data_IF_805352876415
#
_entry.id   IF_805352876415
#
_cell.length_a   1.000
_cell.length_b   1.000
_cell.length_c   1.000
_cell.angle_alpha   90.00
_cell.angle_beta   90.00
_cell.angle_gamma   90.00
#
_symmetry.space_group_name_H-M   'P 1'
#
loop_
_entity.id
_entity.type
_entity.pdbx_description
1 polymer ?
#
# COMPACT_ATOMS: atom_id res chain seq x y z
N UNK A 1 -17.62 -18.37 -64.61
CA UNK A 1 -17.44 -19.31 -63.53
C UNK A 1 -16.03 -18.98 -62.99
N UNK A 2 -14.72 -19.04 -63.66
CA UNK A 2 -13.85 -18.48 -63.15
C UNK A 2 -13.37 -17.32 -62.24
N UNK A 3 -14.08 -15.91 -63.04
CA UNK A 3 -14.21 -15.05 -62.02
C UNK A 3 -14.70 -14.89 -60.96
N UNK A 4 -15.91 -15.67 -60.25
CA UNK A 4 -16.46 -16.00 -59.19
C UNK A 4 -15.49 -16.86 -58.16
N UNK A 5 -14.92 -17.68 -58.58
CA UNK A 5 -13.99 -18.50 -58.13
C UNK A 5 -12.40 -17.62 -57.40
N UNK A 6 -12.03 -16.56 -58.28
CA UNK A 6 -11.03 -16.20 -58.15
C UNK A 6 -11.27 -15.17 -56.95
N UNK A 7 -12.77 -13.88 -57.22
CA UNK A 7 -13.61 -13.29 -56.03
C UNK A 7 -13.47 -14.22 -54.86
N UNK A 8 -14.18 -15.32 -55.09
CA UNK A 8 -14.54 -16.14 -53.61
C UNK A 8 -12.74 -16.26 -52.75
N UNK A 9 -11.94 -17.37 -53.84
CA UNK A 9 -10.36 -17.18 -53.10
C UNK A 9 -10.07 -15.88 -52.24
N UNK A 10 -9.98 -14.95 -53.24
CA UNK A 10 -9.35 -13.51 -52.73
C UNK A 10 -10.25 -12.59 -51.24
N UNK A 11 -11.54 -13.08 -51.26
CA UNK A 11 -12.47 -12.79 -50.39
C UNK A 11 -12.17 -13.41 -48.93
N UNK A 12 -12.00 -15.02 -49.73
CA UNK A 12 -11.78 -16.05 -48.43
C UNK A 12 -10.31 -15.49 -47.39
N UNK A 13 -8.85 -15.35 -47.95
CA UNK A 13 -7.86 -14.99 -48.47
C UNK A 13 -7.76 -13.43 -47.24
N UNK A 14 -8.36 -12.49 -47.75
CA UNK A 14 -8.60 -11.27 -46.49
C UNK A 14 -9.23 -12.07 -45.38
N UNK A 15 -10.41 -12.32 -45.36
CA UNK A 15 -11.04 -13.17 -43.92
C UNK A 15 -10.33 -13.39 -43.28
N UNK A 16 -9.36 -14.64 -43.33
CA UNK A 16 -8.28 -15.29 -42.81
C UNK A 16 -7.24 -14.48 -42.22
N UNK A 17 -6.73 -13.50 -42.78
CA UNK A 17 -5.93 -12.29 -42.61
C UNK A 17 -6.17 -11.56 -41.34
N UNK A 18 -7.38 -11.22 -41.68
CA UNK A 18 -8.28 -10.54 -40.95
C UNK A 18 -8.46 -10.65 -39.40
N UNK A 19 -8.75 -12.03 -39.38
CA UNK A 19 -8.70 -13.29 -38.34
C UNK A 19 -7.52 -13.13 -38.30
N UNK A 20 -6.30 -13.64 -38.36
CA UNK A 20 -5.26 -13.91 -37.82
C UNK A 20 -5.00 -12.35 -37.24
N UNK A 21 -4.87 -11.52 -37.94
CA UNK A 21 -4.36 -9.72 -37.08
C UNK A 21 -5.39 -9.36 -36.21
N UNK A 22 -7.02 -9.94 -36.09
CA UNK A 22 -7.82 -10.09 -34.80
C UNK A 22 -6.96 -10.74 -33.44
N UNK A 23 -6.77 -12.24 -34.12
CA UNK A 23 -6.51 -13.16 -32.72
C UNK A 23 -4.66 -12.41 -32.09
N UNK A 24 -4.00 -11.75 -33.16
CA UNK A 24 -2.79 -11.27 -33.03
C UNK A 24 -2.96 -10.19 -31.48
N UNK A 25 -3.95 -9.06 -32.13
CA UNK A 25 -4.30 -7.99 -31.30
C UNK A 25 -4.50 -8.44 -29.81
N UNK A 26 -5.87 -9.65 -30.16
CA UNK A 26 -5.85 -10.33 -28.62
C UNK A 26 -4.61 -10.94 -27.74
N UNK A 27 -4.45 -11.54 -28.62
CA UNK A 27 -3.16 -12.12 -27.91
C UNK A 27 -2.38 -11.43 -27.20
N UNK A 28 -1.80 -9.85 -27.90
CA UNK A 28 -1.00 -9.18 -27.47
C UNK A 28 -1.53 -8.32 -26.22
N UNK A 29 -3.09 -7.66 -26.30
CA UNK A 29 -3.50 -7.52 -25.43
C UNK A 29 -3.66 -8.07 -24.04
N UNK A 30 -4.09 -9.34 -23.88
CA UNK A 30 -4.23 -10.43 -23.33
C UNK A 30 -2.47 -10.61 -22.40
N UNK A 31 -1.99 -10.80 -23.28
CA UNK A 31 -0.47 -11.04 -22.66
C UNK A 31 0.03 -9.63 -21.92
N UNK A 32 0.14 -8.47 -22.46
CA UNK A 32 0.32 -7.58 -21.67
C UNK A 32 -0.07 -7.35 -19.98
N UNK A 33 -1.64 -7.41 -20.11
CA UNK A 33 -2.29 -7.31 -18.86
C UNK A 33 -1.93 -8.17 -17.86
N UNK A 34 -1.59 -9.59 -18.43
CA UNK A 34 -1.28 -11.06 -17.80
C UNK A 34 0.07 -10.75 -17.23
N UNK A 35 1.48 -10.01 -18.49
CA UNK A 35 2.69 -10.04 -17.70
C UNK A 35 2.42 -8.54 -16.47
N UNK A 36 1.76 -7.57 -16.73
CA UNK A 36 1.73 -6.83 -16.03
C UNK A 36 1.50 -6.94 -14.47
N UNK A 37 -0.09 -7.73 -14.58
CA UNK A 37 -0.23 -8.17 -13.20
C UNK A 37 0.87 -8.98 -12.45
N UNK A 38 1.56 -9.73 -13.34
CA UNK A 38 2.72 -10.51 -12.70
C UNK A 38 3.72 -9.62 -12.21
N UNK A 39 4.08 -8.53 -12.67
CA UNK A 39 4.97 -7.33 -13.05
C UNK A 39 4.73 -6.68 -11.58
N UNK A 40 3.23 -6.50 -11.10
CA UNK A 40 2.68 -5.23 -10.46
C UNK A 40 2.65 -6.36 -8.69
N UNK A 41 2.33 -7.85 -8.88
CA UNK A 41 2.16 -8.51 -8.32
C UNK A 41 4.00 -8.62 -7.44
N UNK A 42 4.40 -8.80 -8.01
CA UNK A 42 6.59 -9.12 -7.56
C UNK A 42 6.96 -8.03 -7.04
N UNK A 43 6.35 -6.62 -7.35
CA UNK A 43 6.63 -4.94 -6.87
C UNK A 43 5.83 -5.38 -4.91
N UNK A 44 4.67 -5.42 -5.58
CA UNK A 44 4.05 -5.50 -3.92
C UNK A 44 4.60 -6.24 -3.23
N UNK A 45 4.74 -7.21 -3.39
CA UNK A 45 5.31 -8.91 -2.38
C UNK A 45 6.73 -8.10 -2.26
N UNK A 46 7.70 -7.75 -2.59
CA UNK A 46 8.65 -6.87 -1.98
C UNK A 46 8.52 -5.83 -1.55
N UNK A 47 7.62 -4.69 -1.88
CA UNK A 47 7.62 -3.77 -1.26
C UNK A 47 6.94 -3.93 0.36
N UNK A 48 5.80 -5.15 0.39
CA UNK A 48 5.47 -5.68 1.22
C UNK A 48 6.48 -6.29 2.47
N UNK A 49 7.36 -7.31 1.60
CA UNK A 49 8.31 -7.44 2.71
C UNK A 49 9.90 -6.49 3.10
N UNK A 50 9.52 -5.14 2.60
CA UNK A 50 10.45 -4.32 2.94
C UNK A 50 9.84 -3.42 3.73
N UNK A 51 7.94 -3.08 3.96
CA UNK A 51 6.89 -3.02 4.93
C UNK A 51 7.14 -3.73 6.30
N UNK A 52 7.28 -5.24 6.20
CA UNK A 52 7.25 -5.88 7.35
C UNK A 52 8.62 -6.08 7.69
N UNK A 53 9.39 -5.73 7.00
CA UNK A 53 11.12 -6.00 7.73
C UNK A 53 11.17 -4.34 8.76
N UNK A 54 10.43 -3.00 8.18
CA UNK A 54 10.55 -2.33 9.41
C UNK A 54 9.70 -2.69 10.18
N UNK A 55 8.65 -2.76 9.96
CA UNK A 55 7.64 -3.32 11.36
C UNK A 55 8.69 -4.22 12.18
N UNK A 56 9.17 -5.26 12.04
CA UNK A 56 9.77 -6.31 12.92
C UNK A 56 10.88 -5.11 13.40
N UNK A 57 11.97 -4.08 12.74
CA UNK A 57 12.41 -3.52 13.62
C UNK A 57 11.79 -2.56 14.31
N UNK A 58 11.14 -2.01 14.38
CA UNK A 58 10.50 -1.22 15.74
C UNK A 58 10.30 -2.28 16.92
N UNK A 59 9.42 -3.26 16.32
CA UNK A 59 9.02 -4.42 17.67
C UNK A 59 10.32 -5.24 17.79
N UNK A 60 11.27 -5.21 17.50
CA UNK A 60 12.96 -5.76 18.20
C UNK A 60 13.32 -4.81 19.36
N UNK A 61 13.22 -3.19 18.32
CA UNK A 61 13.70 -2.64 19.10
C UNK A 61 13.11 -2.21 20.11
N UNK A 62 11.87 -2.47 20.39
CA UNK A 62 10.82 -1.73 21.56
C UNK A 62 11.48 -3.48 22.61
N UNK A 63 11.05 -4.69 22.06
CA UNK A 63 11.43 -5.80 23.10
C UNK A 63 12.86 -5.65 23.40
N UNK A 64 13.67 -5.24 23.09
CA UNK A 64 15.14 -5.28 23.24
C UNK A 64 15.71 -4.57 24.69
N UNK A 65 14.28 -3.11 24.43
CA UNK A 65 14.54 -2.21 25.65
C UNK A 65 13.70 -2.79 27.24
N UNK A 66 12.52 -3.59 26.76
CA UNK A 66 11.64 -4.20 27.94
C UNK A 66 12.71 -4.64 28.98
N UNK A 67 13.83 -5.39 29.04
CA UNK A 67 14.23 -5.88 30.10
C UNK A 67 15.31 -4.77 30.93
N UNK A 68 15.73 -3.56 29.95
CA UNK A 68 16.53 -2.25 30.67
C UNK A 68 15.49 -1.70 31.88
N UNK A 69 14.41 -1.43 31.06
CA UNK A 69 13.34 -0.30 31.47
C UNK A 69 12.82 -1.06 33.06
N UNK A 70 12.57 -2.14 32.08
CA UNK A 70 11.45 -3.08 34.16
C UNK A 70 12.51 -3.29 34.92
N UNK A 71 14.07 -3.25 35.36
CA UNK A 71 14.71 -3.59 35.72
C UNK A 71 15.62 -2.06 36.25
N UNK A 72 15.07 -0.89 35.60
CA UNK A 72 15.89 0.50 35.58
C UNK A 72 14.39 1.34 35.81
N UNK A 73 13.37 1.33 36.66
CA UNK A 73 12.49 2.45 36.66
C UNK A 73 13.01 3.38 37.57
N UNK A 74 13.72 4.07 36.97
CA UNK A 74 13.69 5.42 37.86
C UNK A 74 13.50 6.66 36.73
N UNK A 75 13.70 7.88 36.91
CA UNK A 75 12.25 8.78 36.33
C UNK A 75 13.71 9.20 35.38
N UNK A 76 14.92 9.73 35.65
CA UNK A 76 15.91 9.72 35.36
C UNK A 76 16.37 9.41 34.21
N UNK A 77 16.60 8.05 34.07
CA UNK A 77 16.70 6.78 33.92
C UNK A 77 16.10 6.09 31.99
N UNK A 78 14.62 6.09 32.48
CA UNK A 78 13.29 6.46 31.50
C UNK A 78 13.39 7.26 30.62
N UNK A 79 13.50 9.22 31.18
CA UNK A 79 13.89 9.60 30.10
C UNK A 79 15.24 9.38 29.31
N UNK A 80 16.23 8.94 29.94
CA UNK A 80 17.23 8.65 28.74
C UNK A 80 17.34 7.54 27.96
N UNK A 81 16.49 6.86 28.64
CA UNK A 81 16.04 5.28 27.52
C UNK A 81 14.86 5.53 26.28
N UNK A 82 14.03 6.64 27.00
CA UNK A 82 13.02 6.84 26.47
C UNK A 82 13.73 7.86 24.35
N UNK A 83 14.87 8.79 25.32
CA UNK A 83 16.00 9.95 23.87
C UNK A 83 16.50 8.23 23.27
N UNK A 84 17.28 7.64 24.21
CA UNK A 84 18.56 6.76 23.30
C UNK A 84 17.95 5.97 22.08
N UNK A 85 16.57 5.24 22.89
CA UNK A 85 15.50 4.51 21.50
C UNK A 85 15.91 5.20 20.82
N UNK A 86 15.25 6.59 20.20
CA UNK A 86 14.79 7.09 19.69
C UNK A 86 16.48 7.88 18.61
N UNK A 87 16.98 7.76 19.28
CA UNK A 87 18.38 8.52 18.83
C UNK A 87 18.92 7.29 17.88
N UNK A 88 19.11 6.12 18.48
CA UNK A 88 19.62 5.09 18.02
C UNK A 88 18.88 4.40 17.27
N UNK A 89 17.66 4.46 16.39
CA UNK A 89 16.96 4.41 15.74
C UNK A 89 16.48 4.92 14.56
N UNK A 90 17.06 5.57 13.52
CA UNK A 90 16.58 6.77 12.44
C UNK A 90 15.23 6.58 11.83
N UNK A 91 14.78 5.47 12.03
CA UNK A 91 13.38 4.89 11.53
C UNK A 91 12.09 5.44 12.57
N UNK A 92 12.34 5.51 14.15
CA UNK A 92 11.37 5.43 14.63
C UNK A 92 11.23 7.50 14.64
N UNK A 93 9.96 7.67 14.94
CA UNK A 93 9.44 8.72 15.03
C UNK A 93 9.41 9.46 16.49
N UNK A 94 9.44 8.69 17.62
CA UNK A 94 9.18 8.61 18.96
C UNK A 94 9.11 7.47 20.20
N UNK A 95 8.91 7.70 21.02
CA UNK A 95 9.34 6.71 22.17
C UNK A 95 8.90 7.51 23.46
N UNK A 96 7.21 6.25 23.74
CA UNK A 96 6.98 6.77 25.35
C UNK A 96 7.62 5.33 26.15
N UNK A 97 7.43 5.73 27.53
CA UNK A 97 7.66 4.68 28.51
C UNK A 97 6.75 5.25 29.96
N UNK A 98 5.61 4.67 29.50
CA UNK A 98 4.35 5.32 30.41
C UNK A 98 4.12 4.40 31.57
N UNK A 99 3.78 4.75 32.59
CA UNK A 99 3.88 3.87 33.78
C UNK A 99 2.10 4.30 34.32
N UNK A 100 2.17 3.32 35.44
CA UNK A 100 0.74 3.07 36.00
C UNK A 100 0.66 4.70 36.80
N UNK A 101 -0.63 5.25 37.06
CA UNK A 101 -1.00 6.21 37.28
C UNK A 101 0.10 5.85 39.37
N UNK A 102 0.35 7.04 39.90
CA UNK A 102 1.04 7.32 41.14
C UNK A 102 1.91 5.99 41.30
N UNK A 103 2.82 5.49 39.91
CA UNK A 103 4.20 4.99 40.16
C UNK A 103 5.31 5.38 40.60
N UNK A 104 5.13 6.70 40.35
CA UNK A 104 6.24 7.83 41.03
C UNK A 104 5.36 8.87 41.88
N UNK A 105 4.78 8.80 43.25
CA UNK A 105 3.83 9.76 43.64
C UNK A 105 4.34 11.16 44.06
N UNK A 106 6.10 10.99 44.30
CA UNK A 106 6.77 12.85 44.21
C UNK A 106 6.27 13.62 43.04
N UNK A 107 6.55 12.77 41.75
CA UNK A 107 5.99 13.67 40.77
C UNK A 107 4.84 13.45 40.10
N UNK A 108 3.63 13.42 41.19
CA UNK A 108 2.30 13.32 40.55
C UNK A 108 1.44 12.60 40.39
N UNK A 109 0.63 11.98 40.20
CA UNK A 109 -0.11 11.00 39.31
C UNK A 109 0.38 10.15 38.80
N UNK A 110 0.85 10.93 37.39
CA UNK A 110 1.07 10.59 35.89
C UNK A 110 2.54 10.85 35.32
N UNK A 111 2.99 9.95 35.09
CA UNK A 111 4.54 9.81 34.37
C UNK A 111 4.88 8.97 33.19
N UNK A 112 4.83 9.89 32.47
CA UNK A 112 5.40 9.59 30.79
C UNK A 112 6.66 10.05 30.38
N UNK A 113 7.54 9.49 30.20
CA UNK A 113 8.93 9.92 29.20
C UNK A 113 8.89 10.01 28.02
N UNK A 114 8.46 10.97 27.23
CA UNK A 114 8.19 10.76 25.59
C UNK A 114 9.22 11.44 25.24
N UNK A 115 9.90 11.08 23.95
CA UNK A 115 10.38 11.74 23.17
C UNK A 115 10.03 11.42 21.39
N UNK A 116 10.04 12.60 20.68
CA UNK A 116 10.21 12.83 19.90
C UNK A 116 10.99 13.08 18.53
N UNK A 117 10.99 12.75 17.62
CA UNK A 117 12.26 13.33 16.74
C UNK A 117 10.91 13.99 15.66
N UNK A 118 11.49 15.49 15.67
CA UNK A 118 11.11 16.80 14.83
C UNK A 118 12.33 17.01 13.83
N UNK A 119 12.01 16.15 12.30
CA UNK A 119 13.05 16.09 11.75
C UNK A 119 14.54 16.04 12.56
N UNK A 120 15.24 16.77 11.71
CA UNK A 120 17.21 16.16 12.52
C UNK A 120 17.08 16.33 13.99
N UNK A 121 16.06 17.13 14.47
CA UNK A 121 16.51 17.06 15.74
C UNK A 121 15.53 16.14 16.76
N UNK A 122 15.99 16.25 18.05
CA UNK A 122 15.23 15.09 19.37
C UNK A 122 14.87 15.73 20.24
N UNK A 123 13.45 15.61 20.72
CA UNK A 123 13.00 16.41 21.99
C UNK A 123 12.65 15.43 23.28
N UNK A 124 12.86 15.08 24.51
CA UNK A 124 12.38 14.28 25.50
C UNK A 124 12.21 15.26 26.73
N UNK A 125 10.74 14.56 27.06
CA UNK A 125 9.98 15.61 27.87
C UNK A 125 9.58 14.78 29.34
N UNK A 126 9.29 15.23 30.24
CA UNK A 126 8.42 13.87 30.98
C UNK A 126 6.66 15.32 31.03
N UNK A 127 6.22 14.36 30.46
CA UNK A 127 4.91 14.41 30.90
C UNK A 127 4.24 14.25 31.96
N UNK A 128 3.24 14.96 32.83
CA UNK A 128 2.44 14.50 33.69
C UNK A 128 1.13 14.74 34.07
N UNK A 129 0.19 15.89 32.88
CA UNK A 129 -0.83 16.02 33.09
C UNK A 129 -1.93 15.98 31.90
N UNK A 130 -1.41 14.48 31.19
CA UNK A 130 -2.41 14.00 30.15
C UNK A 130 -2.80 12.54 30.31
N UNK A 131 -4.30 12.20 30.15
CA UNK A 131 -4.61 11.08 30.13
C UNK A 131 -4.39 10.38 29.26
N UNK A 132 -3.02 9.39 29.13
CA UNK A 132 -3.22 8.37 28.61
C UNK A 132 -3.34 7.32 28.49
N UNK A 133 -3.98 7.22 29.82
CA UNK A 133 -4.68 6.09 30.17
C UNK A 133 -5.73 5.42 29.37
N UNK A 134 -6.87 6.60 28.82
CA UNK A 134 -7.84 6.22 27.94
C UNK A 134 -7.37 6.04 26.36
N UNK A 135 -6.63 6.30 25.77
CA UNK A 135 -5.58 6.11 24.42
C UNK A 135 -5.45 4.98 24.10
N UNK A 136 -5.85 4.55 23.16
CA UNK A 136 -5.43 2.98 22.24
C UNK A 136 -3.88 2.34 22.76
N UNK A 137 -3.43 3.60 22.35
CA UNK A 137 -2.00 3.18 22.78
C UNK A 137 -1.35 2.28 24.11
N UNK A 138 -1.93 2.75 25.08
CA UNK A 138 -1.77 2.76 26.56
C UNK A 138 -2.64 1.25 27.13
N UNK A 139 -3.75 1.61 26.40
CA UNK A 139 -5.26 0.93 26.84
C UNK A 139 -5.08 -0.77 26.35
N UNK A 140 -4.62 -0.41 24.97
CA UNK A 140 -4.91 -2.00 24.34
C UNK A 140 -3.82 -3.32 24.37
N UNK A 141 -2.55 -2.78 24.72
CA UNK A 141 -1.43 -3.88 25.09
C UNK A 141 -2.04 -4.18 26.64
N UNK A 142 -2.45 -3.19 27.72
CA UNK A 142 -2.82 -3.25 29.02
C UNK A 142 -3.70 -4.20 29.02
N UNK A 143 -4.85 -4.14 28.28
CA UNK A 143 -5.92 -5.10 28.59
C UNK A 143 -5.70 -6.32 27.70
N UNK A 144 -4.49 -6.50 26.70
CA UNK A 144 -4.36 -7.87 26.16
C UNK A 144 -3.59 -8.22 26.49
N UNK A 145 -2.68 -8.25 27.66
CA UNK A 145 -1.48 -8.60 27.99
C UNK A 145 -0.62 -9.07 27.23
N UNK A 146 -0.45 -8.71 25.72
CA UNK A 146 0.86 -8.19 25.20
C UNK A 146 1.11 -7.71 24.01
N UNK A 147 2.08 -7.58 23.41
CA UNK A 147 2.16 -6.14 22.59
C UNK A 147 1.13 -6.50 21.53
N UNK A 148 0.85 -5.15 20.82
CA UNK A 148 -0.05 -5.30 20.08
C UNK A 148 0.47 -3.76 19.05
N UNK A 149 0.39 -3.53 17.52
CA UNK A 149 0.24 -2.43 16.65
C UNK A 149 -1.37 -2.02 17.16
N UNK A 150 -1.42 -0.77 17.28
CA UNK A 150 -2.01 0.08 17.37
C UNK A 150 -2.25 0.64 15.99
N UNK A 151 -3.10 0.90 15.14
CA UNK A 151 -4.21 1.66 14.14
C UNK A 151 -3.20 3.16 14.25
N UNK A 152 -2.98 3.88 12.96
CA UNK A 152 -2.72 5.13 12.90
C UNK A 152 -3.42 6.13 13.68
N UNK A 153 -2.90 7.15 14.51
CA UNK A 153 -3.85 8.48 14.58
C UNK A 153 -2.92 9.72 14.75
N UNK A 154 -3.47 10.92 14.90
CA UNK A 154 -2.77 11.59 15.14
C UNK A 154 -2.21 12.24 16.20
N UNK A 155 -0.98 12.36 16.92
CA UNK A 155 -0.70 12.73 17.88
C UNK A 155 -0.61 13.83 18.23
N UNK A 156 -1.52 14.54 18.19
CA UNK A 156 -1.78 16.08 18.71
C UNK A 156 -2.49 16.12 20.24
N UNK A 157 -1.17 16.52 21.15
CA UNK A 157 -1.47 16.60 22.36
C UNK A 157 -2.15 17.55 22.98
N UNK A 158 -3.48 17.39 22.95
CA UNK A 158 -4.12 19.08 23.64
C UNK A 158 -4.00 19.31 24.74
N UNK A 159 -2.84 19.04 25.57
CA UNK A 159 -1.94 19.61 26.39
C UNK A 159 -1.19 21.00 26.35
N UNK A 160 -0.99 20.33 24.90
CA UNK A 160 0.41 21.62 23.92
C UNK A 160 1.38 21.09 24.73
N UNK A 161 1.90 20.24 25.13
CA UNK A 161 3.61 20.01 25.70
C UNK A 161 4.56 19.52 24.54
N UNK A 162 4.53 17.91 24.37
CA UNK A 162 5.09 17.75 22.83
C UNK A 162 4.53 16.98 21.95
N UNK A 163 4.52 16.45 20.82
CA UNK A 163 3.79 15.64 20.19
C UNK A 163 4.23 15.91 18.58
N UNK A 164 3.93 14.42 18.29
CA UNK A 164 4.34 14.26 16.67
C UNK A 164 3.62 15.22 15.73
N UNK A 165 4.01 15.82 14.91
CA UNK A 165 3.25 16.96 13.62
C UNK A 165 3.06 15.70 12.37
N UNK A 166 3.60 14.38 12.72
CA UNK A 166 2.89 13.51 11.86
C UNK A 166 2.28 12.20 11.94
N UNK A 167 1.32 11.77 11.40
CA UNK A 167 0.51 10.30 11.57
C UNK A 167 1.37 9.36 11.41
N UNK A 168 0.97 8.81 13.12
CA UNK A 168 1.67 7.34 13.83
C UNK A 168 1.15 6.80 13.97
N UNK A 169 1.36 5.43 13.69
CA UNK A 169 1.41 3.87 14.07
C UNK A 169 2.05 3.83 15.30
N UNK A 170 1.95 3.19 16.51
CA UNK A 170 2.28 2.77 17.30
C UNK A 170 2.77 1.00 17.83
N UNK A 171 3.82 1.03 17.96
CA UNK A 171 3.99 -0.66 18.42
C UNK A 171 4.07 -0.76 20.23
N UNK A 172 3.01 -1.21 20.55
CA UNK A 172 3.22 -0.93 22.29
C UNK A 172 2.90 -2.25 22.66
N UNK A 173 3.84 -1.98 23.90
CA UNK A 173 4.29 -3.39 24.85
C UNK A 173 4.27 -3.47 26.29
N UNK A 174 3.15 -3.83 27.14
CA UNK A 174 3.08 -3.95 28.66
C UNK A 174 4.27 -4.34 29.38
N UNK A 175 4.42 -3.53 30.21
CA UNK A 175 5.42 -3.78 31.18
C UNK A 175 5.01 -4.49 32.32
N UNK A 176 5.74 -5.30 32.99
CA UNK A 176 5.49 -6.21 34.10
C UNK A 176 6.69 -6.04 35.21
N UNK A 177 6.67 -6.02 36.35
CA UNK A 177 7.68 -6.14 37.27
C UNK A 177 8.10 -7.35 37.55
N UNK A 178 8.86 -8.09 38.40
CA UNK A 178 9.35 -9.49 38.32
C UNK A 178 8.08 -10.53 39.34
N UNK A 179 6.91 -9.64 39.91
CA UNK A 179 6.20 -10.08 40.60
C UNK A 179 5.01 -10.32 39.61
N UNK A 180 5.06 -10.47 38.05
CA UNK A 180 4.15 -10.46 36.95
C UNK A 180 2.68 -9.02 37.26
N UNK A 181 3.16 -8.25 38.17
CA UNK A 181 2.24 -7.23 38.12
C UNK A 181 2.49 -6.37 37.03
N UNK A 182 1.61 -5.66 36.43
CA UNK A 182 1.50 -4.34 35.46
C UNK A 182 2.03 -2.89 36.45
N UNK A 183 2.97 -2.65 35.59
CA UNK A 183 3.57 -1.09 35.82
C UNK A 183 3.63 -0.03 34.84
N UNK A 184 3.39 -0.53 33.42
CA UNK A 184 3.34 0.78 32.30
C UNK A 184 3.85 -0.06 30.94
N UNK A 185 3.54 0.78 30.33
CA UNK A 185 3.88 0.44 29.03
C UNK A 185 4.97 1.11 28.06
N UNK A 186 5.53 0.90 27.63
CA UNK A 186 6.68 0.63 26.28
C UNK A 186 6.19 1.24 24.97
N UNK A 187 5.58 2.51 24.22
CA UNK A 187 5.40 2.38 23.11
C UNK A 187 6.24 3.07 22.15
N UNK A 188 6.28 2.58 20.69
CA UNK A 188 7.74 3.10 19.59
C UNK A 188 6.55 3.62 18.91
N UNK A 189 7.32 4.64 17.93
CA UNK A 189 6.46 5.07 17.02
C UNK A 189 6.76 5.44 15.94
N UNK A 190 6.04 4.98 14.53
CA UNK A 190 5.97 5.02 13.43
C UNK A 190 5.87 5.71 12.50
N UNK A 191 6.29 6.79 11.74
CA UNK A 191 5.92 8.29 10.89
C UNK A 191 5.15 7.41 10.03
N UNK A 192 3.38 7.53 9.27
CA UNK A 192 3.36 7.17 8.37
C UNK A 192 3.65 7.84 6.91
N UNK A 193 3.97 9.18 6.92
CA UNK A 193 4.68 9.71 6.17
C UNK A 193 5.92 9.36 5.50
N UNK A 194 7.00 9.15 6.59
CA UNK A 194 8.36 8.47 6.25
C UNK A 194 8.18 6.57 6.02
N UNK A 195 7.59 6.47 6.27
CA UNK A 195 7.53 4.56 5.52
C UNK A 195 6.71 5.05 4.31
N UNK A 196 5.43 5.84 3.79
CA UNK A 196 5.10 6.00 2.71
C UNK A 196 6.13 6.51 2.09
N UNK A 197 7.18 7.46 2.41
CA UNK A 197 8.49 7.71 1.00
C UNK A 197 8.78 6.91 1.05
N UNK A 198 9.08 5.84 2.05
CA UNK A 198 10.19 4.76 2.16
C UNK A 198 9.83 3.55 0.95
N UNK A 199 9.02 3.94 0.88
CA UNK A 199 8.00 2.37 0.03
C UNK A 199 7.91 2.80 -1.45
N UNK A 200 7.50 4.07 -1.78
CA UNK A 200 7.16 4.88 -3.14
C UNK A 200 8.13 5.14 -4.06
N UNK A 201 9.60 4.42 -3.84
CA UNK A 201 10.66 4.83 -4.98
C UNK A 201 10.21 4.20 -6.52
N UNK A 202 9.30 2.98 -5.79
CA UNK A 202 9.65 1.95 -7.29
C UNK A 202 7.81 1.82 -7.68
N UNK A 203 7.36 2.65 -8.46
CA UNK A 203 6.21 2.66 -9.18
C UNK A 203 6.38 2.35 -10.67
N UNK A 204 5.86 1.34 -10.95
CA UNK A 204 6.07 0.27 -12.69
C UNK A 204 5.23 1.30 -13.71
N UNK A 205 4.64 2.16 -13.06
CA UNK A 205 3.42 2.62 -14.03
C UNK A 205 3.60 4.01 -14.01
N UNK A 206 2.83 5.21 -15.00
CA UNK A 206 2.69 6.82 -14.57
C UNK A 206 1.49 6.58 -14.13
N UNK A 207 1.43 7.52 -12.97
CA UNK A 207 0.35 7.62 -12.26
C UNK A 207 -0.48 6.27 -11.40
N UNK A 208 0.48 5.27 -11.13
CA UNK A 208 0.46 4.20 -10.27
C UNK A 208 0.44 4.74 -8.57
N UNK A 209 -0.16 4.41 -7.65
CA UNK A 209 0.42 4.34 -6.30
C UNK A 209 0.32 3.33 -5.64
N UNK A 210 0.50 3.24 -3.89
CA UNK A 210 0.24 2.71 -3.09
C UNK A 210 -0.73 3.10 -2.37
N UNK A 211 -1.63 2.01 -1.50
CA UNK A 211 -2.68 2.17 -0.82
C UNK A 211 -2.38 1.45 0.35
N UNK A 212 -2.70 1.57 1.36
CA UNK A 212 -2.51 0.95 2.82
C UNK A 212 -3.66 0.69 3.58
N UNK A 213 -4.10 -0.21 3.86
CA UNK A 213 -5.60 0.29 4.68
C UNK A 213 -5.21 -0.43 6.24
N UNK A 214 -6.00 0.24 7.32
CA UNK A 214 -5.63 -0.80 8.50
C UNK A 214 -6.70 -1.97 8.60
N UNK A 215 -7.17 -2.80 9.95
CA UNK A 215 -8.32 -3.41 9.96
C UNK A 215 -9.26 -3.58 9.38
N UNK A 216 -10.15 -1.76 9.97
CA UNK A 216 -11.13 -1.50 9.81
C UNK A 216 -11.63 -0.81 8.47
N UNK A 217 -10.47 -0.94 7.41
CA UNK A 217 -10.55 -0.81 5.72
C UNK A 217 -10.01 0.92 5.86
N UNK A 218 -9.82 1.57 7.17
CA UNK A 218 -9.20 2.88 7.22
C UNK A 218 -8.19 3.04 6.18
N UNK A 219 -8.14 4.24 5.51
CA UNK A 219 -6.80 4.66 4.86
C UNK A 219 -5.59 4.76 5.57
N UNK A 220 -4.29 4.36 5.48
CA UNK A 220 -3.02 4.38 6.51
C UNK A 220 -2.10 4.88 5.28
N UNK A 221 -2.46 4.98 3.73
CA UNK A 221 -1.87 5.49 2.95
C UNK A 221 -2.78 5.67 1.39
N UNK A 222 -2.14 6.59 1.23
CA UNK A 222 -3.39 6.89 0.10
C UNK A 222 -2.98 8.23 -0.54
N UNK A 223 -3.21 8.66 -1.54
CA UNK A 223 -2.83 10.20 -2.49
C UNK A 223 -3.09 11.19 -1.75
N UNK A 224 -4.75 11.14 -1.35
CA UNK A 224 -5.49 12.55 -0.89
C UNK A 224 -5.08 12.11 0.47
N UNK A 225 -4.20 13.12 1.11
CA UNK A 225 -4.25 12.98 2.37
C UNK A 225 -4.84 13.33 3.03
N UNK A 226 -6.29 13.89 2.93
CA UNK A 226 -7.04 14.81 3.54
C UNK A 226 -8.47 13.54 4.08
N UNK A 227 -7.81 12.25 3.07
CA UNK A 227 -8.42 10.50 3.73
C UNK A 227 -7.88 9.91 4.45
N UNK A 228 -6.54 9.72 5.01
CA UNK A 228 -6.01 9.28 6.05
C UNK A 228 -6.34 9.36 7.40
N UNK A 229 -6.71 8.38 7.83
CA UNK A 229 -6.89 7.81 9.01
C UNK A 229 -8.53 7.75 9.42
N UNK A 230 -8.78 9.05 8.64
CA UNK A 230 -10.65 9.36 8.94
C UNK A 230 -11.62 8.82 8.26
N UNK A 231 -11.26 8.32 6.82
CA UNK A 231 -11.82 7.76 5.98
C UNK A 231 -11.52 6.25 5.71
N UNK A 232 -12.86 5.58 5.40
CA UNK A 232 -12.59 4.04 5.13
C UNK A 232 -12.73 4.02 3.54
N UNK A 233 -11.87 2.46 3.03
CA UNK A 233 -12.46 2.26 1.65
C UNK A 233 -14.08 2.07 1.12
N UNK A 234 -14.76 2.23 1.96
CA UNK A 234 -15.97 2.03 1.98
C UNK A 234 -16.68 3.59 2.05
N UNK A 235 -15.78 4.31 2.32
CA UNK A 235 -16.82 5.62 2.66
C UNK A 235 -17.18 6.90 1.44
N UNK A 236 -18.56 7.02 1.33
CA UNK A 236 -19.16 7.33 0.15
C UNK A 236 -18.69 6.54 -1.02
N UNK A 237 -18.85 5.57 -1.02
CA UNK A 237 -18.88 4.42 -2.00
C UNK A 237 -20.51 3.90 -1.95
N UNK A 238 -21.23 4.07 -3.06
CA UNK A 238 -22.11 2.99 -3.38
C UNK A 238 -22.53 1.91 -3.83
N UNK A 239 -22.45 0.56 -2.80
CA UNK A 239 -22.20 -0.80 -3.11
C UNK A 239 -22.94 -1.70 -4.17
N UNK A 240 -23.80 -0.61 -4.79
CA UNK A 240 -24.86 -1.30 -6.00
C UNK A 240 -24.18 -0.79 -7.32
N UNK A 241 -23.62 0.84 -7.38
CA UNK A 241 -22.54 1.53 -8.48
C UNK A 241 -20.95 0.93 -8.79
N UNK A 242 -20.10 0.56 -7.71
CA UNK A 242 -19.20 0.09 -6.90
C UNK A 242 -18.50 -0.80 -6.24
N UNK A 243 -19.47 -2.04 -6.96
CA UNK A 243 -19.44 -3.39 -5.87
C UNK A 243 -17.68 -3.99 -6.18
N UNK A 244 -17.13 -3.52 -7.02
CA UNK A 244 -15.45 -3.59 -7.07
C UNK A 244 -14.45 -3.32 -5.92
N UNK A 245 -15.28 -1.66 -5.29
CA UNK A 245 -14.43 -1.45 -4.20
C UNK A 245 -14.44 -1.87 -2.83
N UNK A 246 -16.02 -2.24 -3.35
CA UNK A 246 -16.54 -3.03 -1.86
C UNK A 246 -15.46 -4.32 -1.96
N UNK A 247 -15.86 -5.30 -2.77
CA UNK A 247 -15.09 -6.35 -2.95
C UNK A 247 -13.53 -6.37 -2.66
N UNK A 248 -13.32 -4.96 -2.89
CA UNK A 248 -12.04 -4.86 -2.80
C UNK A 248 -11.19 -4.19 -1.27
N UNK A 249 -12.08 -3.78 -0.71
CA UNK A 249 -12.15 -3.33 0.94
C UNK A 249 -12.42 -4.47 1.48
N UNK A 250 -13.13 -5.22 1.10
CA UNK A 250 -13.38 -6.43 2.24
C UNK A 250 -12.22 -7.52 1.71
N UNK A 251 -11.17 -7.70 0.44
CA UNK A 251 -10.44 -9.08 0.44
C UNK A 251 -9.09 -8.11 1.60
N UNK A 252 -9.47 -6.50 1.26
CA UNK A 252 -8.20 -6.18 2.16
C UNK A 252 -8.36 -6.30 3.63
N UNK A 253 -9.68 -5.77 3.58
CA UNK A 253 -9.64 -6.04 5.93
C UNK A 253 -9.43 -7.50 6.10
N UNK A 254 -10.00 -8.52 5.56
CA UNK A 254 -10.19 -10.09 5.53
C UNK A 254 -8.51 -10.80 5.17
N UNK A 255 -7.75 -9.65 5.04
CA UNK A 255 -6.24 -9.93 5.12
C UNK A 255 -6.08 -11.32 3.81
N UNK A 256 -6.90 -11.28 2.76
CA UNK A 256 -6.33 -12.07 1.22
C UNK A 256 -5.14 -11.03 0.30
N UNK A 257 -5.02 -11.80 -0.11
CA UNK A 257 -3.78 -11.62 -1.60
C UNK A 257 -4.48 -12.11 -3.00
N UNK A 258 -4.24 -11.07 -3.61
CA UNK A 258 -5.09 -11.11 -4.86
C UNK A 258 -4.31 -9.82 -6.03
N UNK A 259 -5.05 -9.91 -7.09
CA UNK A 259 -5.41 -8.95 -8.24
C UNK A 259 -6.91 -8.68 -8.47
N UNK A 260 -7.19 -7.44 -8.97
CA UNK A 260 -8.42 -7.43 -9.10
C UNK A 260 -8.41 -6.20 -10.02
N UNK A 261 -9.36 -6.37 -10.92
CA UNK A 261 -9.87 -4.77 -11.56
C UNK A 261 -10.81 -4.01 -11.06
N UNK A 262 -10.35 -2.60 -10.67
CA UNK A 262 -11.20 -1.97 -10.16
C UNK A 262 -11.48 0.05 -10.78
N UNK A 263 -12.59 -0.15 -10.26
CA UNK A 263 -12.99 1.49 -11.28
C UNK A 263 -12.61 2.28 -10.12
N UNK A 264 -11.91 3.59 -9.68
CA UNK A 264 -11.75 4.45 -9.11
C UNK A 264 -11.89 5.80 -9.93
N UNK A 265 -13.40 6.30 -9.49
CA UNK A 265 -13.96 7.59 -10.03
C UNK A 265 -13.69 7.96 -11.67
N UNK A 266 -13.94 6.72 -12.30
CA UNK A 266 -14.14 6.38 -14.00
C UNK A 266 -12.81 5.98 -14.27
N UNK A 267 -11.77 6.51 -13.46
CA UNK A 267 -10.30 5.08 -13.67
C UNK A 267 -10.57 3.72 -13.84
N UNK A 268 -10.29 2.82 -15.32
CA UNK A 268 -9.75 1.69 -14.46
C UNK A 268 -8.52 1.27 -14.41
N UNK A 269 -8.67 0.47 -12.89
CA UNK A 269 -6.93 0.09 -12.00
C UNK A 269 -7.30 -1.29 -12.26
N UNK A 270 -5.91 -1.82 -12.42
CA UNK A 270 -5.73 -2.86 -11.84
C UNK A 270 -4.38 -2.98 -10.80
N UNK A 271 -5.54 -3.87 -9.85
CA UNK A 271 -4.83 -3.30 -8.36
C UNK A 271 -4.57 -4.95 -7.73
N UNK A 272 -3.20 -4.44 -7.74
CA UNK A 272 -2.71 -5.97 -6.51
C UNK A 272 -2.64 -5.49 -5.62
N UNK A 273 -2.80 -6.75 -4.14
CA UNK A 273 -3.29 -6.37 -2.90
C UNK A 273 -2.61 -7.28 -2.13
N UNK A 274 -2.41 -7.34 -0.99
CA UNK A 274 -1.75 -8.32 0.48
C UNK A 274 -1.95 -7.58 1.88
N UNK A 275 -2.06 -8.88 2.35
CA UNK A 275 -1.91 -8.35 3.86
C UNK A 275 -0.65 -8.25 4.17
N UNK A 276 -0.18 -7.91 4.97
CA UNK A 276 1.14 -7.37 5.92
C UNK A 276 0.96 -8.13 7.29
N UNK A 277 2.43 -9.25 7.69
CA UNK A 277 2.23 -9.64 8.62
C UNK A 277 2.19 -9.52 10.03
N UNK A 278 2.35 -8.26 10.44
CA UNK A 278 2.78 -7.78 11.58
C UNK A 278 1.49 -7.13 12.11
N UNK A 279 1.29 -5.64 11.73
CA UNK A 279 0.09 -5.48 11.81
C UNK A 279 -1.51 -5.63 11.78
N UNK A 280 -1.53 -6.40 10.96
CA UNK A 280 -3.19 -6.82 10.14
C UNK A 280 -3.34 -6.00 9.47
N UNK A 281 -2.37 -4.98 9.16
CA UNK A 281 -3.14 -4.10 7.52
C UNK A 281 -2.67 -4.61 6.26
N UNK A 282 -3.41 -4.25 5.19
CA UNK A 282 -3.10 -4.55 3.71
C UNK A 282 -2.60 -3.56 2.99
N UNK A 283 -1.82 -3.57 2.30
CA UNK A 283 -1.28 -2.94 1.47
C UNK A 283 -1.11 -3.45 -0.03
N UNK A 284 -1.81 -2.43 -0.97
CA UNK A 284 -2.01 -2.52 -2.22
C UNK A 284 -1.60 -1.59 -3.58
N UNK A 285 -1.08 -1.87 -4.49
CA UNK A 285 -0.34 -1.17 -5.40
C UNK A 285 -1.68 -1.21 -6.85
N UNK A 286 -1.74 0.17 -6.82
CA UNK A 286 -2.65 0.55 -8.21
C UNK A 286 -2.27 1.10 -9.46
N UNK A 287 -2.55 0.06 -10.02
CA UNK A 287 -2.06 1.20 -11.66
C UNK A 287 -3.36 1.09 -12.31
N UNK A 288 -3.08 2.25 -13.08
CA UNK A 288 -4.00 2.73 -14.21
C UNK A 288 -3.91 1.61 -15.12
N UNK A 289 -5.37 1.07 -15.81
CA UNK A 289 -4.75 0.13 -17.16
C UNK A 289 -4.88 0.61 -17.97
N UNK A 290 -5.00 2.09 -18.73
CA UNK A 290 -4.75 3.27 -19.32
C UNK A 290 -3.08 3.22 -19.43
N UNK A 291 -2.22 3.11 -18.46
CA UNK A 291 -1.01 3.49 -18.01
C UNK A 291 0.04 1.83 -18.65
N UNK A 292 -0.61 1.38 -18.26
CA UNK A 292 -0.38 -0.54 -18.48
C UNK A 292 -0.34 -0.96 -20.29
N UNK A 293 -1.36 0.16 -20.77
CA UNK A 293 -1.62 -0.17 -22.18
C UNK A 293 -0.90 0.87 -22.96
N UNK A 294 -0.24 1.35 -22.48
CA UNK A 294 0.30 2.84 -23.37
C UNK A 294 1.34 2.27 -24.31
N UNK A 295 1.79 1.54 -24.14
CA UNK A 295 2.61 0.57 -25.62
C UNK A 295 1.64 -0.15 -26.36
N UNK A 296 0.79 -0.49 -25.83
CA UNK A 296 -0.41 -1.28 -27.10
C UNK A 296 -0.80 -0.22 -28.18
N UNK A 297 -1.21 1.01 -27.85
CA UNK A 297 -1.56 1.58 -29.13
C UNK A 297 -0.53 1.70 -30.31
N UNK A 298 0.71 1.51 -30.19
CA UNK A 298 1.76 1.30 -30.78
C UNK A 298 1.21 0.26 -32.09
N UNK A 299 1.26 -1.26 -31.18
CA UNK A 299 0.96 -2.63 -31.72
C UNK A 299 -0.46 -2.29 -32.11
N UNK A 300 -1.01 -1.78 -31.95
CA UNK A 300 -2.46 -1.33 -32.88
C UNK A 300 -2.44 -0.82 -34.19
N UNK A 301 -1.47 0.62 -34.13
CA UNK A 301 -0.96 1.02 -35.46
C UNK A 301 -0.35 0.42 -36.31
N UNK A 302 0.70 -0.60 -35.99
CA UNK A 302 1.61 -1.34 -36.74
C UNK A 302 0.71 -2.08 -37.31
N UNK A 303 -0.60 -2.94 -36.51
CA UNK A 303 -1.21 -4.00 -37.12
C UNK A 303 -2.02 -3.11 -38.01
N UNK A 304 -2.62 -1.53 -37.91
CA UNK A 304 -3.50 -1.58 -38.87
C UNK A 304 -2.71 -0.92 -40.41
N UNK A 305 -1.30 -0.39 -40.39
CA UNK A 305 -0.41 -0.25 -41.62
C UNK A 305 -0.39 -1.65 -41.75
N UNK A 306 -0.38 -2.89 -41.14
CA UNK A 306 -0.38 -4.36 -42.06
C UNK A 306 -1.65 -4.75 -42.85
N UNK A 307 -2.73 -4.46 -41.97
CA UNK A 307 -4.08 -4.76 -42.70
C UNK A 307 -4.14 -3.80 -44.17
N UNK A 308 -4.18 -2.24 -44.25
CA UNK A 308 -3.78 -1.61 -45.37
C UNK A 308 -2.87 -2.57 -46.14
N UNK A 309 -1.57 -2.92 -45.82
CA UNK A 309 -0.33 -2.51 -46.59
C UNK A 309 -1.33 -4.33 -47.54
N UNK A 310 -1.74 -5.00 -46.56
CA UNK A 310 -2.78 -6.66 -46.80
C UNK A 310 -3.19 -6.26 -47.87
N UNK A 311 -4.23 -5.67 -47.43
CA UNK A 311 -5.29 -5.24 -48.21
C UNK A 311 -5.19 -4.55 -49.77
N UNK A 312 -4.13 -3.40 -49.83
CA UNK A 312 -3.57 -3.20 -51.19
C UNK A 312 -2.73 -4.15 -52.26
N UNK A 313 -2.02 -5.31 -51.18
CA UNK A 313 -1.21 -6.19 -52.18
C UNK A 313 -2.25 -7.03 -52.78
N UNK A 314 -3.88 -7.31 -52.13
CA UNK A 314 -4.57 -8.31 -52.29
C UNK A 314 -5.89 -7.50 -53.64
N UNK A 315 -5.58 -6.63 -53.70
CA UNK A 315 -6.16 -5.90 -54.84
C UNK A 315 -5.36 -5.77 -55.96
N UNK A 316 -3.99 -5.45 -55.63
CA UNK A 316 -3.16 -5.44 -56.70
C UNK A 316 -2.83 -7.19 -57.29
N UNK A 317 -3.08 -7.86 -56.44
CA UNK A 317 -3.13 -9.26 -56.84
C UNK A 317 -4.19 -9.61 -58.19
N UNK A 318 -5.13 -8.95 -57.52
CA UNK A 318 -7.29 -9.62 -58.01
C UNK A 318 -7.18 -8.37 -59.53
N UNK A 319 -6.21 -7.32 -59.70
CA UNK A 319 -6.21 -6.48 -60.82
C UNK A 319 -5.62 -7.40 -61.65
N UNK A 320 -4.26 -7.37 -61.54
CA UNK A 320 -3.20 -8.14 -62.22
C UNK A 320 -3.57 -9.84 -62.86
N UNK A 321 -4.40 -10.31 -61.77
CA UNK A 321 -4.82 -11.65 -62.50
C UNK A 321 -6.24 -11.64 -63.38
N UNK A 322 -7.08 -10.44 -63.24
CA UNK A 322 -8.05 -10.00 -64.27
C UNK A 322 -7.28 -9.66 -65.75
N UNK A 323 -6.09 -8.74 -64.78
CA UNK A 323 -5.73 -7.88 -66.75
C UNK A 323 -4.56 -8.67 -67.82
N UNK A 324 -4.26 -10.29 -67.11
CA UNK A 324 -3.93 -11.05 -67.56
C UNK A 324 -4.47 -12.11 -68.62
N UNK A 325 -5.78 -12.42 -67.76
CA UNK A 325 -6.76 -13.16 -67.95
C UNK A 325 -7.41 -12.56 -69.68
N UNK A 326 -7.14 -11.13 -69.43
CA UNK A 326 -8.26 -10.46 -70.81
C UNK A 326 -7.32 -10.50 -71.65
N UNK A 327 -5.73 -10.55 -71.59
CA UNK A 327 -4.63 -10.98 -72.57
C UNK A 327 -4.75 -12.38 -73.43
N UNK A 328 -5.19 -13.10 -73.00
CA UNK A 328 -5.44 -14.35 -73.49
C UNK A 328 -6.68 -14.93 -73.85
N UNK A 329 -7.32 -14.08 -74.18
CA UNK A 329 -8.68 -14.27 -74.68
C UNK A 329 -8.88 -13.51 -75.81
#
# INVERSE_FOLDING_TARGET
MMIRRALFNTLLIAALYIAALGALLWYAHTSIKKESQKQAEYILENTALRTDNLLTEVETVTRNFEWLVTNNMHPDSLLEYSNRIVELNPNLNGCSITTEPNFFPKLGRDFSAYTVRHNDTIETVMEGEYDYYSKDWYKNPREAGKSVWVDPYDDFNEAGTLYSTDMIASYSLPLYNADSTFIGVISTDLSLPKLSESITDELPYEGSYYMMTGKSGNFLMYPDKDRLIYHTIFDGVNPRMHPDIISLGHNMTEGKKGSMSVNFEGVNCLVSYQPLSKAGWSIALVCPEKSIMGNFSSFVYITIALLLAGILMLLYYHRRHITNHQAES
#
